data_IF_297648893305
#
_entry.id   IF_297648893305
#
_cell.length_a   1.000
_cell.length_b   1.000
_cell.length_c   1.000
_cell.angle_alpha   90.00
_cell.angle_beta   90.00
_cell.angle_gamma   90.00
#
_symmetry.space_group_name_H-M   'P 1'
#
loop_
_entity.id
_entity.type
_entity.pdbx_description
1 polymer ?
#
# COMPACT_ATOMS: atom_id res chain seq x y z
N UNK A 1 -16.66 -37.24 8.62
CA UNK A 1 -18.02 -36.34 7.91
C UNK A 1 -18.06 -35.07 8.28
N UNK A 2 -17.18 -33.99 7.71
CA UNK A 2 -17.11 -32.78 8.76
C UNK A 2 -16.05 -32.11 7.65
N UNK A 3 -16.26 -31.90 6.24
CA UNK A 3 -15.41 -31.07 5.44
C UNK A 3 -16.28 -29.98 4.33
N UNK A 4 -17.36 -29.68 5.37
CA UNK A 4 -18.47 -29.21 4.01
C UNK A 4 -19.04 -27.96 5.04
N UNK A 5 -18.78 -27.65 6.15
CA UNK A 5 -18.63 -26.47 6.95
C UNK A 5 -18.09 -24.89 6.44
N UNK A 6 -16.70 -24.95 6.17
CA UNK A 6 -16.20 -24.00 4.99
C UNK A 6 -16.59 -23.56 4.43
N UNK A 7 -17.08 -24.08 3.29
CA UNK A 7 -17.12 -23.30 1.76
C UNK A 7 -18.56 -22.50 1.38
N UNK A 8 -18.98 -22.02 2.62
CA UNK A 8 -20.13 -21.08 2.49
C UNK A 8 -20.13 -19.71 3.52
N UNK A 9 -18.68 -19.96 4.11
CA UNK A 9 -18.63 -18.94 4.88
C UNK A 9 -18.39 -17.33 4.09
N UNK A 10 -18.66 -17.61 2.35
CA UNK A 10 -18.63 -16.27 1.95
C UNK A 10 -20.05 -15.60 1.29
N UNK A 11 -21.25 -16.93 1.90
CA UNK A 11 -22.31 -16.47 1.79
C UNK A 11 -22.46 -16.03 2.99
N UNK A 12 -22.53 -14.93 3.44
CA UNK A 12 -23.42 -14.53 4.64
C UNK A 12 -24.80 -14.11 4.49
N UNK A 13 -25.43 -15.57 5.09
CA UNK A 13 -26.89 -15.41 4.72
C UNK A 13 -27.52 -14.25 5.47
N UNK A 14 -28.81 -13.60 5.40
CA UNK A 14 -29.46 -12.49 5.59
C UNK A 14 -28.85 -11.25 5.95
N UNK A 15 -27.53 -10.32 5.39
CA UNK A 15 -28.12 -9.11 4.87
C UNK A 15 -28.98 -9.18 3.86
N UNK A 16 -30.21 -8.15 4.70
CA UNK A 16 -31.02 -7.68 3.11
C UNK A 16 -30.77 -7.06 2.37
N UNK A 17 -30.29 -7.94 1.00
CA UNK A 17 -29.83 -7.34 -0.30
C UNK A 17 -30.20 -6.01 -0.49
N UNK A 18 -29.31 -4.64 -0.12
CA UNK A 18 -29.82 -3.57 -0.32
C UNK A 18 -30.36 -3.36 -1.88
N UNK A 19 -31.35 -2.19 -1.61
CA UNK A 19 -32.30 -1.90 -2.67
C UNK A 19 -31.10 -1.75 -3.81
N UNK A 20 -30.36 -1.66 -4.30
CA UNK A 20 -29.53 -1.08 -5.25
C UNK A 20 -28.54 -2.36 -5.59
N UNK A 21 -28.79 -3.63 -4.95
CA UNK A 21 -27.65 -4.81 -5.42
C UNK A 21 -27.80 -5.23 -6.92
N UNK A 22 -29.21 -4.95 -7.33
CA UNK A 22 -29.23 -6.03 -8.67
C UNK A 22 -28.39 -4.75 -9.47
N UNK A 23 -27.88 -3.43 -9.56
CA UNK A 23 -27.40 -2.23 -10.17
C UNK A 23 -26.41 -2.67 -9.79
N UNK A 24 -25.97 -2.63 -8.70
CA UNK A 24 -24.28 -2.52 -8.36
C UNK A 24 -24.30 -3.70 -6.99
N UNK A 25 -23.81 -5.07 -7.55
CA UNK A 25 -23.91 -5.54 -6.42
C UNK A 25 -21.95 -5.52 -6.00
N UNK A 26 -22.50 -6.43 -4.77
CA UNK A 26 -21.00 -5.99 -3.65
C UNK A 26 -20.51 -7.16 -3.26
N UNK A 27 -19.04 -7.08 -2.82
CA UNK A 27 -18.85 -8.38 -2.07
C UNK A 27 -17.63 -7.63 -0.41
N UNK A 28 -18.09 -8.23 0.32
CA UNK A 28 -17.51 -7.85 1.44
C UNK A 28 -15.98 -8.77 1.92
N UNK A 29 -15.24 -8.16 2.37
CA UNK A 29 -13.74 -8.71 2.95
C UNK A 29 -13.90 -8.58 4.44
N UNK A 30 -13.61 -9.62 5.23
CA UNK A 30 -13.64 -8.91 6.54
C UNK A 30 -15.26 -9.02 7.38
N UNK A 31 -14.81 -8.66 8.73
CA UNK A 31 -13.85 -8.11 9.43
C UNK A 31 -12.63 -9.03 9.64
N UNK A 32 -11.73 -8.41 9.66
CA UNK A 32 -10.13 -9.52 9.92
C UNK A 32 -10.05 -8.12 11.53
N UNK A 33 -10.04 -9.21 12.69
CA UNK A 33 -9.92 -8.77 13.46
C UNK A 33 -8.63 -9.01 14.37
N UNK A 34 -8.53 -7.53 15.05
CA UNK A 34 -7.01 -7.41 16.43
C UNK A 34 -7.15 -6.88 17.49
N UNK A 35 -6.76 -6.88 18.34
CA UNK A 35 -6.98 -6.10 19.39
C UNK A 35 -7.28 -4.45 19.56
N UNK A 36 -6.50 -3.78 18.24
CA UNK A 36 -6.49 -2.74 17.96
C UNK A 36 -7.88 -1.96 17.43
N UNK A 37 -8.63 -2.94 16.25
CA UNK A 37 -9.27 -2.39 16.13
C UNK A 37 -9.84 -3.66 14.55
N UNK A 38 -10.41 -3.16 13.43
CA UNK A 38 -10.89 -4.30 12.46
C UNK A 38 -10.88 -3.82 11.56
N UNK A 39 -10.29 -4.57 10.39
CA UNK A 39 -10.50 -3.98 8.69
C UNK A 39 -11.28 -4.78 8.12
N UNK A 40 -12.07 -3.92 7.18
CA UNK A 40 -13.33 -4.21 6.57
C UNK A 40 -12.84 -3.84 5.06
N UNK A 41 -13.18 -4.33 4.09
CA UNK A 41 -13.31 -3.41 3.19
C UNK A 41 -14.96 -4.15 2.22
N UNK A 42 -15.12 -3.30 1.32
CA UNK A 42 -16.72 -3.43 0.56
C UNK A 42 -16.38 -3.19 -1.08
N UNK A 43 -16.43 -3.97 -1.93
CA UNK A 43 -16.11 -3.80 -3.30
C UNK A 43 -17.39 -3.54 -3.51
N UNK A 44 -17.71 -2.75 -4.97
CA UNK A 44 -18.98 -2.52 -5.42
C UNK A 44 -18.84 -2.74 -7.06
N UNK A 45 -19.56 -3.53 -7.64
CA UNK A 45 -19.44 -3.58 -9.24
C UNK A 45 -20.51 -2.82 -9.94
N UNK A 46 -20.19 -1.60 -11.01
CA UNK A 46 -21.12 -1.58 -11.94
C UNK A 46 -21.36 -2.11 -13.26
N UNK A 47 -21.84 -2.62 -13.54
CA UNK A 47 -22.00 -3.33 -14.43
C UNK A 47 -21.79 -3.07 -16.04
N UNK A 48 -22.46 -1.49 -16.06
CA UNK A 48 -23.02 -1.31 -17.52
C UNK A 48 -21.47 -0.43 -17.56
N UNK A 49 -20.68 0.21 -16.75
CA UNK A 49 -19.20 0.08 -17.18
C UNK A 49 -18.58 -1.25 -17.04
N UNK A 50 -17.76 -1.91 -16.76
CA UNK A 50 -17.45 -2.77 -16.15
C UNK A 50 -16.26 -2.02 -15.13
N UNK A 51 -16.59 -1.47 -13.91
CA UNK A 51 -16.00 -0.65 -13.18
C UNK A 51 -16.35 -1.55 -11.77
N UNK A 52 -15.23 -1.65 -11.02
CA UNK A 52 -15.03 -2.27 -9.56
C UNK A 52 -14.43 -0.68 -9.02
N UNK A 53 -15.23 -0.54 -7.58
CA UNK A 53 -15.33 0.57 -6.87
C UNK A 53 -14.90 0.11 -5.56
N UNK A 54 -13.39 0.26 -5.17
CA UNK A 54 -12.72 -0.08 -4.17
C UNK A 54 -12.62 0.98 -2.92
N UNK A 55 -12.21 0.30 -1.48
CA UNK A 55 -12.40 1.27 -0.19
C UNK A 55 -10.99 1.81 -0.57
N UNK A 56 -10.54 0.58 0.40
CA UNK A 56 -9.11 0.31 0.95
C UNK A 56 -7.88 -0.08 0.57
N UNK A 57 -8.75 -1.80 0.09
CA UNK A 57 -7.41 -2.76 -0.44
C UNK A 57 -6.69 -1.76 -1.46
N UNK A 58 -7.04 -1.07 -2.39
CA UNK A 58 -6.48 -1.01 -3.90
C UNK A 58 -6.39 0.71 -3.59
N UNK A 59 -4.58 0.85 -4.31
CA UNK A 59 -4.39 2.27 -4.71
C UNK A 59 -4.12 2.40 -6.11
N UNK A 60 -4.19 3.26 -6.74
CA UNK A 60 -2.76 3.75 -7.78
C UNK A 60 -2.59 5.18 -7.85
N UNK A 61 -0.70 4.95 -7.82
CA UNK A 61 -0.16 6.29 -7.53
C UNK A 61 -0.02 7.12 -8.83
N UNK A 62 -0.63 8.22 -8.73
CA UNK A 62 -0.01 9.27 -9.98
C UNK A 62 1.34 9.70 -9.73
N UNK A 63 1.86 9.59 -11.06
CA UNK A 63 2.97 10.60 -11.40
C UNK A 63 3.84 12.03 -11.26
N UNK A 64 2.40 12.72 -10.71
CA UNK A 64 2.50 14.49 -10.22
C UNK A 64 1.24 14.26 -9.74
N UNK A 65 1.22 16.04 -8.50
CA UNK A 65 0.46 15.67 -7.29
C UNK A 65 -1.28 15.90 -8.26
N UNK A 66 -2.26 15.54 -7.58
CA UNK A 66 -2.77 15.65 -7.73
C UNK A 66 -3.58 17.00 -7.51
N UNK A 67 -4.47 17.65 -8.27
CA UNK A 67 -4.80 19.27 -8.37
C UNK A 67 -5.10 19.42 -7.36
N UNK A 68 -5.49 19.12 -6.27
CA UNK A 68 -5.95 19.54 -5.24
C UNK A 68 -4.54 19.87 -4.43
N UNK A 69 -3.71 18.61 -4.10
CA UNK A 69 -2.40 19.28 -3.26
C UNK A 69 -1.30 20.28 -4.84
N UNK A 70 -1.14 20.28 -6.20
CA UNK A 70 -0.51 21.50 -6.69
C UNK A 70 -1.21 22.42 -6.55
N UNK A 71 -2.58 22.95 -6.36
CA UNK A 71 -3.54 24.51 -5.95
C UNK A 71 -2.97 24.46 -4.43
N UNK A 72 -2.87 23.61 -3.44
CA UNK A 72 -2.39 24.24 -1.70
C UNK A 72 -1.63 24.07 -1.16
N UNK A 73 -1.00 22.84 -1.53
CA UNK A 73 -0.08 22.72 -1.06
C UNK A 73 1.76 22.79 -1.37
N UNK A 74 1.58 24.06 -2.32
CA UNK A 74 2.99 23.88 -2.67
C UNK A 74 4.53 24.03 -1.88
N UNK A 75 3.98 24.09 -0.78
CA UNK A 75 5.17 24.53 0.46
C UNK A 75 5.78 23.15 0.58
N UNK A 76 4.76 21.84 0.88
CA UNK A 76 4.89 20.91 1.13
C UNK A 76 5.74 19.93 -0.13
N UNK A 77 5.15 20.15 -1.12
CA UNK A 77 5.76 19.33 -2.29
C UNK A 77 7.06 20.10 -2.79
N UNK A 78 7.39 21.78 -2.31
CA UNK A 78 9.26 21.44 -2.49
C UNK A 78 9.77 21.46 -1.52
N UNK A 79 8.97 21.66 -0.24
CA UNK A 79 10.20 20.91 1.43
C UNK A 79 9.91 19.42 0.80
N UNK A 80 9.39 18.35 0.32
CA UNK A 80 9.63 16.75 0.02
C UNK A 80 10.50 17.09 -1.33
N UNK A 81 10.69 18.18 -2.16
CA UNK A 81 11.87 17.66 -3.39
C UNK A 81 12.89 17.77 -3.41
N UNK A 82 13.30 18.18 -2.06
CA UNK A 82 14.47 17.94 -2.09
C UNK A 82 15.47 17.00 -1.49
N UNK A 83 16.56 16.44 -1.62
CA UNK A 83 16.52 15.07 -1.07
C UNK A 83 17.89 15.29 0.33
N UNK A 84 18.14 16.44 0.17
CA UNK A 84 19.11 17.07 1.89
C UNK A 84 18.50 18.36 2.17
N UNK A 85 19.12 18.70 3.42
CA UNK A 85 18.75 20.25 4.25
C UNK A 85 19.68 21.58 3.08
N UNK A 86 20.57 21.16 2.80
CA UNK A 86 21.68 21.77 2.11
C UNK A 86 20.77 22.48 0.34
N UNK A 87 19.87 21.19 -0.52
CA UNK A 87 19.32 21.49 -1.39
C UNK A 87 18.25 22.51 -1.67
N UNK A 88 18.74 23.38 -2.45
CA UNK A 88 17.83 24.56 -3.22
C UNK A 88 17.10 24.02 -3.66
N UNK A 89 15.43 24.39 -3.59
CA UNK A 89 14.87 24.03 -4.87
C UNK A 89 13.66 25.32 -5.39
N UNK A 90 13.95 25.37 -6.98
CA UNK A 90 13.01 26.11 -7.40
C UNK A 90 11.62 26.14 -7.80
N UNK A 91 11.10 26.27 -7.74
CA UNK A 91 8.84 26.61 -8.10
C UNK A 91 9.04 25.28 -9.73
N UNK A 92 9.08 24.52 -9.65
CA UNK A 92 8.60 23.99 -11.38
C UNK A 92 7.59 22.82 -11.40
N UNK A 93 7.03 23.12 -12.01
CA UNK A 93 6.21 21.42 -12.17
C UNK A 93 7.10 20.02 -11.95
N UNK A 94 8.47 20.38 -12.56
CA UNK A 94 9.46 18.61 -12.28
C UNK A 94 9.72 18.82 -11.08
N UNK A 95 10.07 19.90 -9.96
CA UNK A 95 10.33 19.72 -8.98
C UNK A 95 9.02 19.41 -7.66
N UNK A 96 7.94 19.90 -8.35
CA UNK A 96 6.48 19.33 -7.23
C UNK A 96 6.17 18.16 -7.68
N UNK A 97 6.63 17.21 -8.90
CA UNK A 97 6.40 15.90 -9.14
C UNK A 97 7.12 15.12 -8.44
N UNK A 98 8.04 15.48 -8.38
CA UNK A 98 9.38 14.96 -7.28
C UNK A 98 8.51 14.90 -5.86
N UNK A 99 8.54 15.91 -5.13
CA UNK A 99 8.18 16.13 -4.04
C UNK A 99 6.77 15.21 -3.72
N UNK A 100 6.17 15.48 -5.00
CA UNK A 100 5.20 14.39 -4.58
C UNK A 100 5.53 12.82 -4.47
N UNK A 101 6.28 12.27 -4.97
CA UNK A 101 6.42 11.05 -5.35
C UNK A 101 7.25 10.56 -3.89
N UNK A 102 7.77 11.36 -3.12
CA UNK A 102 8.44 11.28 -1.73
C UNK A 102 7.21 11.26 -1.02
N UNK A 103 6.65 11.94 -1.20
CA UNK A 103 5.50 11.95 -0.22
C UNK A 103 4.84 10.99 -0.17
N UNK A 104 3.97 10.52 -1.77
CA UNK A 104 3.57 9.09 -1.85
C UNK A 104 4.24 7.92 -1.44
N UNK A 105 5.79 7.49 -1.40
CA UNK A 105 6.53 6.98 -0.52
C UNK A 105 6.37 6.79 0.91
N UNK A 106 6.70 8.15 1.59
CA UNK A 106 6.54 8.43 2.86
C UNK A 106 5.27 7.80 3.56
N UNK A 107 3.90 8.20 2.78
CA UNK A 107 2.73 7.72 3.34
C UNK A 107 2.24 6.16 3.33
N UNK A 108 3.19 5.70 2.25
CA UNK A 108 2.71 4.36 2.06
C UNK A 108 3.38 3.34 2.71
N UNK A 109 4.91 3.47 2.93
CA UNK A 109 6.11 3.13 3.63
C UNK A 109 6.41 3.43 5.27
N UNK A 110 6.15 4.77 5.49
CA UNK A 110 6.74 5.41 6.38
C UNK A 110 7.94 5.58 6.49
N UNK A 111 8.74 4.41 6.38
CA UNK A 111 10.11 4.94 5.72
C UNK A 111 10.36 4.00 4.84
N UNK A 112 10.70 3.90 3.53
CA UNK A 112 11.36 2.81 2.37
C UNK A 112 12.69 2.88 2.83
N UNK A 113 13.50 1.67 1.74
CA UNK A 113 15.10 1.96 2.05
C UNK A 113 16.10 3.02 1.77
N UNK A 114 15.14 3.64 0.60
CA UNK A 114 15.61 5.24 0.46
C UNK A 114 15.77 6.62 1.50
N UNK A 115 15.24 6.06 2.35
CA UNK A 115 15.34 7.23 3.68
C UNK A 115 15.88 6.73 4.47
N UNK A 116 16.76 8.26 4.52
CA UNK A 116 17.78 7.73 5.93
C UNK A 116 17.86 8.56 7.37
N UNK A 117 17.56 8.27 8.40
CA UNK A 117 17.33 8.92 9.19
C UNK A 117 18.59 8.80 10.18
N UNK A 118 18.69 9.86 10.29
CA UNK A 118 20.73 9.83 10.95
C UNK A 118 20.67 9.75 12.76
N UNK A 119 19.80 9.56 13.06
CA UNK A 119 19.56 9.43 14.32
C UNK A 119 17.67 8.54 15.09
N UNK A 120 17.33 7.13 14.52
CA UNK A 120 16.21 7.24 14.92
C UNK A 120 15.70 6.98 15.98
N UNK A 121 14.59 7.08 16.32
CA UNK A 121 14.26 7.38 18.10
C UNK A 121 14.36 5.81 18.33
N UNK A 122 15.02 5.35 19.32
CA UNK A 122 15.27 4.06 19.96
C UNK A 122 13.95 3.77 20.95
N UNK A 123 13.37 5.11 21.21
CA UNK A 123 12.12 4.23 22.55
C UNK A 123 12.76 4.99 23.73
N UNK A 124 13.63 5.97 23.80
CA UNK A 124 14.45 6.03 25.18
C UNK A 124 14.56 7.24 24.80
N UNK A 125 14.84 8.20 26.31
CA UNK A 125 14.52 9.80 26.26
C UNK A 125 15.77 9.90 25.44
N UNK A 126 16.93 9.61 25.17
CA UNK A 126 18.20 9.48 24.74
C UNK A 126 18.13 9.91 23.43
N UNK A 127 17.56 8.75 23.30
CA UNK A 127 17.06 8.66 21.72
C UNK A 127 16.35 9.30 21.10
N UNK A 128 15.19 10.02 21.71
CA UNK A 128 14.34 10.79 20.85
C UNK A 128 14.99 12.25 21.28
N UNK A 129 15.67 12.63 22.21
CA UNK A 129 16.73 13.90 22.23
C UNK A 129 17.74 13.95 21.30
N UNK A 130 18.50 12.96 20.93
CA UNK A 130 19.55 12.65 19.90
C UNK A 130 18.78 13.04 18.79
N UNK A 131 17.39 12.44 18.36
CA UNK A 131 16.86 12.40 16.57
C UNK A 131 16.25 13.76 16.67
N UNK A 132 15.87 14.81 18.40
CA UNK A 132 15.14 15.98 17.69
C UNK A 132 16.77 17.14 17.50
N UNK A 133 17.34 16.84 18.29
CA UNK A 133 19.08 17.38 17.61
C UNK A 133 19.41 17.41 16.29
N UNK A 134 19.43 15.74 15.88
CA UNK A 134 19.72 15.93 14.34
C UNK A 134 18.81 16.48 13.71
N UNK A 135 17.54 16.13 14.00
CA UNK A 135 16.60 16.62 12.63
C UNK A 135 17.01 18.40 13.06
N UNK A 136 17.54 19.23 13.71
CA UNK A 136 17.95 20.61 13.37
C UNK A 136 19.04 20.86 12.90
N UNK A 137 19.86 20.14 11.48
CA UNK A 137 20.89 20.49 11.37
C UNK A 137 21.62 21.86 11.21
N UNK A 138 22.38 22.19 11.87
CA UNK A 138 23.53 23.45 11.65
C UNK A 138 23.71 24.12 10.43
N UNK A 139 23.05 25.24 9.95
CA UNK A 139 23.64 25.80 8.02
C UNK A 139 22.49 25.36 7.55
N UNK A 140 21.35 25.36 7.63
CA UNK A 140 20.51 24.68 6.77
C UNK A 140 19.98 26.85 6.24
N UNK A 141 19.80 26.56 4.98
CA UNK A 141 19.88 27.53 3.89
C UNK A 141 18.58 28.68 4.55
N UNK A 142 18.43 29.80 4.53
CA UNK A 142 17.45 30.45 4.66
C UNK A 142 15.93 30.45 3.83
N UNK A 143 16.19 29.86 2.54
CA UNK A 143 15.17 29.42 1.80
C UNK A 143 14.73 27.85 2.25
N UNK A 144 15.45 27.08 2.70
CA UNK A 144 15.22 25.61 3.00
C UNK A 144 14.73 26.19 4.35
N UNK A 145 14.80 27.29 5.30
CA UNK A 145 13.78 27.37 6.92
C UNK A 145 12.71 27.74 6.31
N UNK A 146 12.65 28.45 5.20
CA UNK A 146 10.97 29.34 4.78
C UNK A 146 10.15 28.17 4.23
N UNK A 147 10.91 26.78 3.98
CA UNK A 147 9.55 25.79 3.22
C UNK A 147 9.58 25.06 4.35
N UNK A 148 10.71 24.73 5.36
CA UNK A 148 10.58 23.60 6.29
C UNK A 148 9.96 24.59 7.67
N UNK A 149 9.38 23.36 8.60
CA UNK A 149 9.21 23.95 9.72
C UNK A 149 10.19 24.96 10.85
N UNK A 150 10.33 25.81 10.48
CA UNK A 150 11.79 26.41 11.49
C UNK A 150 13.22 25.78 10.66
N UNK A 151 13.03 25.11 10.00
CA UNK A 151 14.93 24.08 9.66
C UNK A 151 14.42 22.92 10.20
N UNK A 152 13.74 22.44 10.64
CA UNK A 152 12.90 20.92 10.59
C UNK A 152 13.32 19.74 9.50
N UNK A 153 14.25 19.29 9.40
CA UNK A 153 14.64 18.13 8.58
C UNK A 153 15.03 16.91 9.14
N UNK A 154 14.16 15.82 9.47
CA UNK A 154 14.28 14.72 10.12
C UNK A 154 15.10 13.60 9.06
N UNK A 155 15.30 13.71 8.00
CA UNK A 155 15.77 12.62 6.98
C UNK A 155 16.10 13.07 5.35
N UNK A 156 17.25 12.52 5.16
CA UNK A 156 17.48 12.71 3.80
C UNK A 156 17.13 11.88 2.68
N UNK A 157 17.04 12.24 1.74
CA UNK A 157 16.47 10.68 0.57
C UNK A 157 17.59 10.76 0.05
N UNK A 158 18.09 9.41 -0.51
CA UNK A 158 19.01 8.62 -1.37
C UNK A 158 18.64 8.17 -2.17
N UNK A 159 19.41 8.25 -3.43
CA UNK A 159 19.51 8.09 -4.83
C UNK A 159 18.02 7.11 -5.68
N UNK A 160 18.22 6.18 -4.64
CA UNK A 160 17.58 5.08 -5.08
C UNK A 160 15.62 5.11 -4.66
N UNK A 161 15.53 6.52 -4.13
CA UNK A 161 13.91 6.24 -4.12
C UNK A 161 13.46 6.32 -5.19
N UNK A 162 13.94 7.28 -6.53
CA UNK A 162 13.56 7.16 -7.87
C UNK A 162 12.82 5.61 -8.52
N UNK A 163 13.69 4.76 -7.81
CA UNK A 163 13.71 2.75 -8.41
C UNK A 163 12.67 2.45 -7.09
N UNK A 164 12.39 2.86 -5.76
CA UNK A 164 11.17 2.54 -5.06
C UNK A 164 10.29 2.92 -5.36
N UNK A 165 10.03 4.11 -5.80
CA UNK A 165 8.52 5.02 -6.52
C UNK A 165 8.29 4.10 -7.50
N UNK A 166 9.32 3.94 -8.51
CA UNK A 166 8.67 3.65 -10.06
C UNK A 166 8.02 1.92 -9.45
N UNK A 167 8.94 1.07 -8.72
CA UNK A 167 7.75 -0.32 -7.97
C UNK A 167 6.78 0.26 -7.27
N UNK A 168 6.66 1.06 -6.37
CA UNK A 168 5.54 1.37 -6.04
C UNK A 168 4.42 1.81 -6.70
N UNK A 169 4.52 2.51 -7.90
CA UNK A 169 3.63 3.21 -8.97
C UNK A 169 3.06 1.98 -9.53
N UNK A 170 4.09 0.89 -9.64
CA UNK A 170 3.67 -0.38 -11.19
C UNK A 170 3.54 -0.11 -12.38
N UNK A 171 3.54 1.22 -12.76
CA UNK A 171 3.56 1.72 -14.03
C UNK A 171 1.62 2.62 -14.09
N UNK A 172 1.51 3.11 -12.88
CA UNK A 172 -0.11 3.16 -12.08
C UNK A 172 -0.92 1.98 -12.47
N UNK A 173 -0.32 0.98 -12.57
CA UNK A 173 -1.40 -0.52 -12.05
C UNK A 173 -1.71 -0.46 -10.63
N UNK A 174 -3.08 -0.27 -10.54
CA UNK A 174 -3.68 -0.80 -8.93
C UNK A 174 -2.64 -1.99 -8.20
N UNK A 175 -2.59 -1.23 -6.88
CA UNK A 175 -1.50 -2.26 -5.80
C UNK A 175 -1.83 -1.98 -4.57
N UNK A 176 -1.81 -3.46 -3.59
CA UNK A 176 -2.26 -3.04 -2.20
C UNK A 176 -1.37 -2.51 -1.57
N UNK A 177 -1.55 -1.28 -0.72
CA UNK A 177 -0.43 -0.65 0.20
C UNK A 177 0.32 -1.09 0.64
N UNK A 178 1.50 -0.89 0.70
CA UNK A 178 2.61 -1.63 1.46
C UNK A 178 2.36 -2.03 3.13
N UNK A 179 1.39 -0.97 3.51
CA UNK A 179 1.35 -1.70 5.07
C UNK A 179 0.33 -2.35 5.35
N UNK A 180 -1.11 -2.49 4.35
CA UNK A 180 -1.57 -3.69 4.74
C UNK A 180 -0.62 -4.92 4.48
N UNK A 181 -0.33 -4.85 3.31
CA UNK A 181 0.49 -6.26 3.17
C UNK A 181 0.99 -6.64 4.23
N UNK A 182 1.91 -5.86 5.20
CA UNK A 182 2.70 -6.58 5.94
C UNK A 182 1.91 -6.56 7.43
N UNK A 183 0.93 -5.58 7.79
CA UNK A 183 0.23 -5.20 9.11
C UNK A 183 -1.06 -5.91 9.24
N UNK A 184 -2.30 -5.91 8.14
CA UNK A 184 -3.15 -6.52 7.81
C UNK A 184 -3.63 -7.75 6.96
N UNK A 185 -3.06 -7.87 5.64
CA UNK A 185 -4.16 -9.07 4.57
C UNK A 185 -2.91 -10.22 4.92
N UNK A 186 -1.81 -10.11 5.75
CA UNK A 186 -1.12 -11.51 5.91
C UNK A 186 -1.79 -11.96 7.12
N UNK A 187 -2.62 -11.39 8.50
CA UNK A 187 -3.13 -11.80 9.24
C UNK A 187 -3.96 -13.60 8.81
N UNK A 188 -5.08 -13.18 7.91
CA UNK A 188 -5.63 -14.14 7.53
C UNK A 188 -5.65 -14.52 5.88
N UNK A 189 -4.50 -14.71 4.77
CA UNK A 189 -4.33 -15.09 3.68
C UNK A 189 -5.09 -15.73 3.19
N UNK A 190 -5.50 -16.95 3.44
CA UNK A 190 -6.70 -17.55 2.98
C UNK A 190 -7.72 -16.86 2.52
N UNK A 191 -8.18 -16.29 3.67
CA UNK A 191 -9.60 -15.44 3.76
C UNK A 191 -9.34 -14.26 2.68
N UNK A 192 -8.59 -13.46 2.39
CA UNK A 192 -8.15 -12.42 1.57
C UNK A 192 -8.24 -13.29 0.72
N UNK A 193 -7.50 -14.45 -0.12
CA UNK A 193 -7.13 -14.53 -1.60
C UNK A 193 -8.44 -15.05 -1.79
N UNK A 194 -9.41 -15.82 -1.00
CA UNK A 194 -10.81 -16.33 -1.37
C UNK A 194 -11.14 -15.05 -1.95
N UNK A 195 -11.24 -14.01 -0.91
CA UNK A 195 -12.22 -12.87 -1.51
C UNK A 195 -11.94 -12.08 -3.20
N UNK A 196 -10.40 -12.38 -3.18
CA UNK A 196 -9.80 -11.73 -4.10
C UNK A 196 -10.64 -12.79 -5.21
N UNK A 197 -9.97 -13.92 -5.09
CA UNK A 197 -10.87 -14.83 -6.08
C UNK A 197 -12.31 -14.64 -6.42
N UNK A 198 -13.15 -14.33 -5.61
CA UNK A 198 -14.70 -14.70 -5.79
C UNK A 198 -14.83 -13.16 -6.34
N UNK A 199 -14.18 -12.22 -5.87
CA UNK A 199 -14.45 -10.80 -6.68
C UNK A 199 -13.90 -10.80 -8.41
N UNK A 200 -12.94 -11.50 -8.11
CA UNK A 200 -12.36 -12.15 -9.82
C UNK A 200 -13.10 -12.86 -10.95
N UNK A 201 -13.96 -13.61 -9.88
CA UNK A 201 -14.91 -14.44 -10.98
C UNK A 201 -15.96 -14.01 -11.29
N UNK A 202 -17.01 -13.40 -10.25
CA UNK A 202 -18.01 -12.71 -9.60
C UNK A 202 -17.87 -11.35 -10.95
N UNK A 203 -17.15 -10.68 -10.75
CA UNK A 203 -17.22 -9.07 -11.64
C UNK A 203 -15.99 -9.04 -12.88
N UNK A 204 -16.23 -9.46 -13.78
CA UNK A 204 -15.14 -8.73 -15.52
C UNK A 204 -15.03 -7.52 -15.31
N UNK A 205 -13.91 -6.81 -14.44
CA UNK A 205 -13.82 -5.74 -14.43
C UNK A 205 -12.52 -5.28 -15.34
N UNK A 206 -13.05 -4.32 -16.09
CA UNK A 206 -12.00 -3.50 -16.58
C UNK A 206 -11.38 -2.11 -16.53
N UNK A 207 -12.43 -1.79 -15.26
CA UNK A 207 -11.30 -0.25 -14.78
C UNK A 207 -11.77 -0.26 -12.97
N UNK A 208 -11.15 0.39 -12.59
CA UNK A 208 -11.37 0.49 -11.25
C UNK A 208 -11.12 2.03 -10.43
N UNK A 209 -12.09 1.80 -9.40
CA UNK A 209 -11.95 3.39 -8.71
C UNK A 209 -11.81 3.26 -7.48
N UNK A 210 -10.43 3.06 -6.77
CA UNK A 210 -9.86 3.41 -5.42
C UNK A 210 -10.21 4.78 -4.79
N UNK A 211 -10.54 4.31 -3.36
CA UNK A 211 -11.46 5.87 -2.95
C UNK A 211 -9.54 6.63 -2.42
N UNK A 212 -8.71 5.94 -2.84
CA UNK A 212 -7.17 6.90 -2.64
C UNK A 212 -6.98 6.80 -3.68
N UNK A 213 -5.73 8.37 -3.88
CA UNK A 213 -4.92 8.40 -5.02
C UNK A 213 -5.82 8.74 -6.41
N UNK A 214 -5.24 7.79 -7.73
CA UNK A 214 -5.71 8.53 -8.87
C UNK A 214 -6.94 7.44 -9.07
N UNK A 215 -8.39 7.80 -9.61
CA UNK A 215 -9.22 7.17 -10.34
C UNK A 215 -10.15 8.66 -11.37
N UNK A 216 -10.78 7.77 -12.01
CA UNK A 216 -10.48 6.29 -12.44
C UNK A 216 -9.41 5.78 -13.61
N UNK A 217 -9.28 4.45 -12.53
CA UNK A 217 -7.68 3.85 -13.64
C UNK A 217 -8.40 1.97 -14.22
N UNK A 218 -7.80 2.40 -15.01
CA UNK A 218 -7.83 0.82 -16.26
C UNK A 218 -6.77 -0.31 -15.47
N UNK A 219 -7.59 -1.35 -15.43
CA UNK A 219 -7.61 -2.39 -14.34
C UNK A 219 -8.31 -3.45 -14.50
N UNK A 220 -7.48 -4.51 -15.12
CA UNK A 220 -8.38 -5.89 -15.55
C UNK A 220 -8.45 -6.69 -14.12
N UNK A 221 -9.28 -7.99 -14.09
CA UNK A 221 -9.49 -9.09 -13.59
C UNK A 221 -8.25 -9.46 -12.90
N UNK A 222 -7.19 -10.21 -13.62
CA UNK A 222 -6.04 -10.01 -14.18
C UNK A 222 -5.20 -9.18 -13.13
N UNK A 223 -5.21 -8.05 -13.35
CA UNK A 223 -4.39 -7.36 -12.73
C UNK A 223 -4.82 -7.24 -11.27
N UNK A 224 -6.07 -7.10 -10.61
CA UNK A 224 -7.18 -7.03 -9.94
C UNK A 224 -6.29 -8.39 -8.69
N UNK A 225 -6.89 -9.80 -9.48
CA UNK A 225 -5.73 -11.19 -8.60
C UNK A 225 -4.50 -10.85 -8.42
N UNK A 226 -3.56 -10.38 -9.20
CA UNK A 226 -2.03 -10.20 -9.07
C UNK A 226 -1.82 -9.13 -7.77
N UNK A 227 -2.33 -8.07 -7.31
CA UNK A 227 -2.50 -7.20 -6.72
C UNK A 227 -2.16 -7.98 -5.32
N UNK A 228 -2.38 -9.40 -5.18
CA UNK A 228 -2.76 -9.81 -4.07
C UNK A 228 -1.45 -11.40 -3.99
N UNK A 229 -0.84 -11.60 -5.22
CA UNK A 229 0.24 -12.27 -5.06
C UNK A 229 1.54 -12.34 -3.61
N UNK A 230 1.50 -11.72 -3.26
CA UNK A 230 2.38 -10.96 -1.85
C UNK A 230 2.17 -12.28 -0.71
N UNK A 231 0.57 -12.62 -1.07
CA UNK A 231 0.26 -13.84 -0.18
C UNK A 231 0.19 -15.04 -0.30
N UNK A 232 0.66 -15.41 -1.86
CA UNK A 232 1.45 -16.69 -2.40
C UNK A 232 2.48 -17.12 -1.66
N UNK A 233 2.61 -17.93 -1.32
CA UNK A 233 4.14 -19.12 -1.35
C UNK A 233 4.42 -19.03 -2.49
N UNK A 234 5.90 -18.26 -2.14
CA UNK A 234 6.38 -19.21 -3.83
C UNK A 234 6.97 -20.86 -3.46
N UNK A 235 6.32 -21.38 -4.47
CA UNK A 235 7.18 -22.65 -4.92
C UNK A 235 8.09 -21.68 -5.27
N UNK A 236 9.80 -21.79 -4.47
CA UNK A 236 10.81 -20.99 -5.35
C UNK A 236 11.03 -21.14 -6.91
N UNK A 237 10.96 -20.81 -7.62
CA UNK A 237 11.32 -21.30 -8.96
C UNK A 237 10.27 -22.27 -9.76
N UNK A 238 9.14 -22.37 -9.54
CA UNK A 238 8.71 -23.15 -10.48
C UNK A 238 8.20 -22.76 -11.89
N UNK A 239 8.60 -23.17 -12.96
CA UNK A 239 8.36 -22.40 -14.40
C UNK A 239 6.77 -21.96 -14.46
N UNK A 240 5.70 -22.60 -13.51
CA UNK A 240 4.28 -21.79 -13.55
C UNK A 240 4.58 -20.81 -12.95
N UNK A 241 5.38 -20.39 -11.92
CA UNK A 241 5.45 -19.28 -11.03
C UNK A 241 5.82 -18.23 -12.33
N UNK A 242 6.41 -18.41 -12.47
CA UNK A 242 7.64 -17.55 -13.50
C UNK A 242 6.45 -17.17 -14.58
N UNK A 243 5.74 -18.36 -15.43
CA UNK A 243 4.89 -18.21 -16.25
C UNK A 243 3.68 -17.57 -15.78
N UNK A 244 3.20 -17.37 -14.99
CA UNK A 244 1.83 -16.75 -14.11
C UNK A 244 2.85 -15.45 -13.78
N UNK A 245 3.37 -15.23 -13.42
CA UNK A 245 4.28 -13.95 -13.24
C UNK A 245 4.39 -12.85 -14.85
N UNK A 246 4.72 -13.56 -15.41
CA UNK A 246 5.22 -13.33 -16.93
C UNK A 246 3.66 -12.99 -17.66
N UNK A 247 2.88 -13.93 -17.32
CA UNK A 247 1.61 -13.77 -18.23
C UNK A 247 0.87 -12.81 -17.24
N UNK A 248 0.50 -12.87 -16.10
CA UNK A 248 -0.39 -11.92 -15.37
C UNK A 248 0.56 -10.30 -15.85
N UNK A 249 1.46 -10.24 -15.77
CA UNK A 249 2.48 -8.70 -15.73
C UNK A 249 2.73 -8.37 -14.13
N UNK A 250 2.42 -9.42 -13.66
CA UNK A 250 2.06 -9.25 -11.82
C UNK A 250 3.47 -8.10 -11.72
N UNK A 251 2.64 -7.18 -10.70
CA UNK A 251 3.43 -5.87 -9.98
C UNK A 251 4.73 -6.98 -8.98
N UNK A 252 5.99 -6.41 -9.57
CA UNK A 252 6.85 -7.25 -8.60
C UNK A 252 6.77 -6.91 -7.12
N UNK A 253 6.26 -8.15 -6.93
CA UNK A 253 6.55 -7.79 -5.39
C UNK A 253 7.40 -6.77 -4.64
N UNK A 254 6.93 -5.93 -3.88
CA UNK A 254 7.95 -5.19 -3.17
C UNK A 254 9.20 -5.62 -2.96
N UNK A 255 10.40 -4.62 -2.91
CA UNK A 255 11.31 -5.54 -2.34
C UNK A 255 11.69 -5.00 -0.73
N UNK A 256 12.22 -6.41 -0.01
CA UNK A 256 12.44 -6.63 1.06
C UNK A 256 12.34 -5.07 1.97
N UNK A 257 13.86 -4.73 0.94
CA UNK A 257 14.69 -3.92 1.89
C UNK A 257 13.60 -2.44 1.84
N UNK A 258 12.55 -2.11 1.36
CA UNK A 258 11.57 -1.25 0.85
C UNK A 258 10.54 -1.30 2.07
N UNK A 259 10.00 -3.07 2.70
CA UNK A 259 9.32 -3.41 3.32
C UNK A 259 10.01 -3.45 4.84
N UNK A 260 11.80 -3.41 5.14
CA UNK A 260 12.09 -3.59 6.11
C UNK A 260 11.66 -2.63 7.86
N UNK A 261 11.26 -1.61 7.45
CA UNK A 261 10.62 -1.05 8.36
C UNK A 261 9.55 -1.17 9.05
N UNK A 262 8.65 -1.18 8.27
CA UNK A 262 6.80 -1.98 8.32
C UNK A 262 7.50 -3.07 9.25
N UNK A 263 8.11 -3.89 8.69
CA UNK A 263 8.33 -5.19 9.43
C UNK A 263 8.30 -5.09 10.31
N UNK A 264 9.61 -4.33 11.01
CA UNK A 264 10.58 -4.29 12.40
C UNK A 264 8.84 -3.52 13.13
N UNK A 265 8.42 -2.44 12.84
CA UNK A 265 7.20 -1.69 13.16
C UNK A 265 6.17 -3.27 13.34
N UNK A 266 6.02 -4.17 12.71
CA UNK A 266 4.93 -5.58 12.86
C UNK A 266 5.22 -5.86 13.83
N UNK A 267 6.62 -6.09 13.71
CA UNK A 267 7.07 -7.32 15.03
C UNK A 267 6.78 -6.75 16.37
N UNK A 268 7.27 -5.41 16.24
CA UNK A 268 6.90 -4.71 17.47
C UNK A 268 5.80 -4.86 18.09
N UNK A 269 4.70 -4.53 16.69
CA UNK A 269 3.63 -4.83 17.66
C UNK A 269 2.82 -6.48 17.95
N UNK A 270 3.43 -7.03 17.58
CA UNK A 270 3.44 -8.19 17.51
C UNK A 270 3.85 -8.58 19.25
N UNK A 271 5.27 -8.14 19.31
CA UNK A 271 5.52 -8.21 20.72
C UNK A 271 4.86 -7.91 21.51
N UNK A 272 4.02 -6.33 21.55
CA UNK A 272 3.36 -5.97 22.28
C UNK A 272 1.43 -6.44 22.66
N UNK A 273 1.87 -7.59 21.90
CA UNK A 273 0.48 -8.25 21.91
C UNK A 273 -0.81 -7.72 21.21
N UNK A 274 -0.31 -6.42 20.19
CA UNK A 274 -1.19 -5.22 19.83
C UNK A 274 -2.18 -6.13 18.65
N UNK A 275 -1.52 -6.76 18.10
CA UNK A 275 -1.92 -7.87 16.77
C UNK A 275 -1.16 -8.95 16.92
N UNK A 276 -2.07 -10.30 16.24
CA UNK A 276 -1.13 -11.42 16.23
C UNK A 276 -0.04 -12.05 14.61
N UNK A 277 0.96 -12.66 15.15
CA UNK A 277 1.88 -12.78 14.54
C UNK A 277 1.18 -12.83 12.84
N UNK A 278 1.78 -12.46 11.77
CA UNK A 278 1.59 -12.94 10.36
C UNK A 278 1.07 -15.08 10.37
N UNK A 279 0.59 -14.80 9.38
CA UNK A 279 -0.15 -16.62 9.03
C UNK A 279 0.52 -16.90 7.96
N UNK A 280 1.24 -17.91 7.46
CA UNK A 280 1.97 -18.97 6.28
C UNK A 280 0.79 -18.51 5.28
N UNK A 281 2.10 -17.62 4.25
CA UNK A 281 1.69 -17.56 2.69
C UNK A 281 0.80 -19.09 2.61
N UNK A 282 0.07 -18.61 1.44
CA UNK A 282 -1.11 -19.95 0.77
C UNK A 282 -0.24 -20.62 0.07
N UNK A 283 -0.08 -21.71 0.54
CA UNK A 283 0.61 -22.52 -1.06
C UNK A 283 0.06 -22.31 -2.62
N UNK A 284 0.79 -22.55 -3.74
CA UNK A 284 0.48 -22.39 -4.93
C UNK A 284 -0.64 -23.81 -5.25
N UNK A 285 -0.22 -25.20 -4.48
CA UNK A 285 -0.71 -26.42 -4.93
C UNK A 285 -2.30 -26.72 -4.08
N UNK A 286 -2.51 -25.80 -3.33
CA UNK A 286 -4.03 -25.83 -2.35
C UNK A 286 -5.14 -25.15 -3.61
N UNK A 287 -5.31 -26.13 -4.37
CA UNK A 287 -6.58 -25.90 -5.53
C UNK A 287 -7.41 -26.38 -4.28
N UNK A 288 -8.50 -25.31 -3.89
CA UNK A 288 -9.98 -25.40 -3.03
C UNK A 288 -9.89 -26.82 -3.42
N UNK A 289 -9.92 -27.88 -2.58
CA UNK A 289 -10.87 -28.96 -2.11
C UNK A 289 -12.09 -28.95 -1.89
N UNK A 290 -13.34 -27.92 -2.28
CA UNK A 290 -14.26 -28.31 -1.79
C UNK A 290 -15.19 -28.11 -3.46
#
# INVERSE_FOLDING_TARGET
ADADADADANRDATAAAVPWADELPYLTLGPLKEKVGMFQEVVVFHRQSGTLLVTDLLVSVPSTPPAVVAANDKRALLFHARDSFLDEVADTPAARAEGWKKIALFSLFFQCSALDVASPPDGSLSGALSFFRSAFPRGVPPSSRALGWAGFWPFDWQPQWRAAFSRLRSGGRPVVPPILQVSVLNREPEKVLAFADAVAEAFPLTKLVPCHFDAPVAATTREWSAAFDFLRGDTADSVLVRARRWLTRSAATLPDEDLAFLRDFDDNLVQAGAIRPPAPKVSADSKSTN
#
